data_IF_950718268502
#
_entry.id   IF_950718268502
#
_cell.length_a   1.000
_cell.length_b   1.000
_cell.length_c   1.000
_cell.angle_alpha   90.00
_cell.angle_beta   90.00
_cell.angle_gamma   90.00
#
_symmetry.space_group_name_H-M   'P 1'
#
loop_
_entity.id
_entity.type
_entity.pdbx_description
1 polymer ?
#
# COMPACT_ATOMS: atom_id res chain seq x y z
N UNK A 1 -21.35 13.86 30.71
CA UNK A 1 -20.04 13.81 29.78
C UNK A 1 -19.57 12.42 30.03
N UNK A 2 -19.67 11.45 29.11
CA UNK A 2 -19.39 9.82 29.28
C UNK A 2 -18.06 9.85 28.92
N UNK A 3 -16.49 9.60 29.43
CA UNK A 3 -15.23 9.36 29.52
C UNK A 3 -15.50 8.22 29.62
N UNK A 4 -15.11 7.05 28.18
CA UNK A 4 -14.61 6.26 27.83
C UNK A 4 -13.01 5.58 28.30
N UNK A 5 -13.02 4.66 29.08
CA UNK A 5 -11.63 3.86 29.45
C UNK A 5 -10.90 3.39 28.53
N UNK A 6 -9.62 3.11 28.42
CA UNK A 6 -8.91 3.09 27.66
C UNK A 6 -8.68 1.43 27.32
N UNK A 7 -9.70 0.86 27.78
CA UNK A 7 -9.80 -0.78 27.82
C UNK A 7 -11.37 -1.02 26.56
N UNK A 8 -11.66 0.31 26.11
CA UNK A 8 -12.77 0.35 25.01
C UNK A 8 -11.81 0.82 23.55
N UNK A 9 -11.67 -0.29 22.85
CA UNK A 9 -11.06 0.11 21.74
C UNK A 9 -11.91 1.28 20.33
N UNK A 10 -10.97 2.15 20.09
CA UNK A 10 -11.27 3.85 19.45
C UNK A 10 -11.51 4.46 20.42
N UNK A 11 -11.72 4.30 21.51
CA UNK A 11 -11.88 6.21 22.52
C UNK A 11 -10.78 6.28 22.31
N UNK A 12 -10.99 7.85 23.14
CA UNK A 12 -9.74 8.87 22.84
C UNK A 12 -8.57 8.54 24.19
N UNK A 13 -9.32 7.73 25.21
CA UNK A 13 -8.28 7.07 26.10
C UNK A 13 -7.37 5.90 25.34
N UNK A 14 -7.73 4.70 25.03
CA UNK A 14 -7.31 4.11 24.49
C UNK A 14 -6.14 4.78 22.67
N UNK A 15 -6.72 5.73 22.02
CA UNK A 15 -5.66 5.83 21.29
C UNK A 15 -4.55 6.50 21.79
N UNK A 16 -4.63 7.31 22.94
CA UNK A 16 -3.94 7.97 23.54
C UNK A 16 -2.82 7.30 23.99
N UNK A 17 -2.78 5.91 24.56
CA UNK A 17 -2.30 4.83 24.84
C UNK A 17 -1.29 4.20 24.14
N UNK A 18 -1.99 3.55 22.87
CA UNK A 18 -1.35 3.49 21.56
C UNK A 18 -0.40 4.65 21.18
N UNK A 19 -0.48 6.03 21.00
CA UNK A 19 0.25 6.91 21.06
C UNK A 19 1.81 6.93 21.79
N UNK A 20 1.29 6.90 22.95
CA UNK A 20 2.27 6.48 24.30
C UNK A 20 3.19 5.14 24.28
N UNK A 21 2.79 4.29 23.52
CA UNK A 21 3.12 3.23 23.08
C UNK A 21 4.33 3.37 22.04
N UNK A 22 3.41 3.82 21.05
CA UNK A 22 4.49 4.31 19.99
C UNK A 22 5.27 5.36 20.58
N UNK A 23 5.43 6.40 21.19
CA UNK A 23 6.75 7.15 21.57
C UNK A 23 7.33 6.46 22.18
N UNK A 24 7.23 5.63 23.62
CA UNK A 24 8.03 4.79 23.48
C UNK A 24 8.82 3.72 22.72
N UNK A 25 8.62 3.41 21.58
CA UNK A 25 9.23 2.46 21.28
C UNK A 25 10.25 3.77 20.05
N UNK A 26 9.50 4.62 19.76
CA UNK A 26 10.74 5.27 19.41
C UNK A 26 11.56 5.92 19.96
N UNK A 27 11.45 6.27 21.02
CA UNK A 27 12.21 6.67 22.42
C UNK A 27 13.50 5.67 23.01
N UNK A 28 13.07 4.40 22.84
CA UNK A 28 14.08 3.22 22.71
C UNK A 28 14.67 2.81 21.54
N UNK A 29 14.20 2.85 20.52
CA UNK A 29 14.61 2.23 19.39
C UNK A 29 14.46 2.82 18.19
N UNK A 30 14.65 4.57 18.19
CA UNK A 30 14.60 5.51 17.39
C UNK A 30 13.51 5.09 15.97
N UNK A 31 13.64 5.48 14.72
CA UNK A 31 12.67 5.39 14.03
C UNK A 31 12.42 4.23 13.46
N UNK A 32 11.22 4.10 13.15
CA UNK A 32 11.05 2.38 12.39
C UNK A 32 11.84 2.40 11.09
N UNK A 33 11.89 1.80 10.62
CA UNK A 33 12.65 1.32 9.18
C UNK A 33 11.79 0.76 8.17
N UNK A 34 10.78 0.67 8.26
CA UNK A 34 9.38 0.63 7.43
C UNK A 34 8.34 0.97 8.13
N UNK A 35 7.19 1.64 7.09
CA UNK A 35 6.03 2.47 7.00
C UNK A 35 5.33 1.30 6.04
N UNK A 36 4.66 0.14 6.37
CA UNK A 36 3.96 -0.78 5.57
C UNK A 36 2.53 -0.41 5.68
N UNK A 37 1.69 -0.39 4.60
CA UNK A 37 0.11 0.02 4.31
C UNK A 37 -0.59 -1.44 4.04
N UNK A 38 -1.27 -1.91 4.62
CA UNK A 38 -2.13 -2.97 4.34
C UNK A 38 -3.82 -3.02 4.26
N UNK A 39 -3.98 -2.44 3.00
CA UNK A 39 -5.70 -2.43 2.55
C UNK A 39 -6.16 -3.57 2.38
N UNK A 40 -7.72 -3.87 2.86
CA UNK A 40 -8.46 -4.66 2.26
C UNK A 40 -8.77 -4.41 0.95
N UNK A 41 -8.94 -5.67 0.24
CA UNK A 41 -8.99 -6.10 -1.47
C UNK A 41 -10.42 -6.71 -1.07
N UNK A 42 -11.70 -5.98 -1.32
CA UNK A 42 -12.81 -6.72 -1.74
C UNK A 42 -12.67 -7.68 -2.53
N UNK A 43 -12.25 -7.90 -3.75
CA UNK A 43 -11.77 -8.67 -4.55
C UNK A 43 -11.50 -10.29 -4.16
N UNK A 44 -10.98 -10.39 -2.98
CA UNK A 44 -10.20 -11.47 -2.23
C UNK A 44 -11.14 -12.61 -2.83
N UNK A 45 -10.90 -13.42 -2.85
CA UNK A 45 -11.43 -14.58 -3.42
C UNK A 45 -12.34 -15.24 -2.03
N UNK A 46 -11.88 -15.42 -1.31
CA UNK A 46 -12.12 -15.56 0.23
C UNK A 46 -13.31 -14.84 0.31
N UNK A 47 -13.64 -13.89 0.50
CA UNK A 47 -15.31 -12.46 0.43
C UNK A 47 -16.13 -13.13 -0.24
N UNK A 48 -15.52 -13.00 -1.88
CA UNK A 48 -16.27 -13.62 -2.61
C UNK A 48 -17.43 -14.47 -2.78
N UNK A 49 -16.09 -15.82 -2.19
CA UNK A 49 -16.87 -17.13 -1.74
C UNK A 49 -17.50 -16.97 -0.75
N UNK A 50 -17.59 -16.71 -0.15
CA UNK A 50 -18.68 -16.26 1.44
C UNK A 50 -19.60 -15.68 1.35
N UNK A 51 -19.73 -15.06 0.32
CA UNK A 51 -21.26 -13.88 0.11
C UNK A 51 -22.27 -14.80 -0.75
N UNK A 52 -23.40 -14.40 -0.42
CA UNK A 52 -24.69 -15.20 -0.34
C UNK A 52 -25.05 -14.58 -1.92
N UNK A 53 -25.64 -14.86 -2.84
CA UNK A 53 -26.11 -14.60 -4.34
C UNK A 53 -26.93 -13.08 -3.51
N UNK A 54 -26.25 -12.06 -4.63
CA UNK A 54 -26.97 -10.85 -4.58
C UNK A 54 -26.18 -9.55 -3.61
N UNK A 55 -25.17 -10.41 -2.37
CA UNK A 55 -24.86 -9.42 -1.63
C UNK A 55 -23.41 -9.50 -2.17
N UNK A 56 -23.39 -7.85 -1.44
CA UNK A 56 -22.10 -6.78 -1.91
C UNK A 56 -21.37 -6.96 -0.80
N UNK A 57 -19.80 -6.80 -0.94
CA UNK A 57 -18.95 -6.83 0.38
C UNK A 57 -18.98 -5.85 1.29
N UNK A 58 -19.62 -4.96 0.71
CA UNK A 58 -20.26 -3.65 1.54
C UNK A 58 -21.45 -3.71 2.55
N UNK A 59 -22.42 -4.84 2.41
CA UNK A 59 -23.14 -5.07 3.59
C UNK A 59 -23.22 -6.16 3.95
N UNK A 60 -21.43 -7.02 4.16
CA UNK A 60 -21.12 -7.65 5.41
C UNK A 60 -19.58 -7.49 5.69
N UNK A 61 -19.86 -5.98 5.84
CA UNK A 61 -18.15 -5.76 7.13
C UNK A 61 -17.90 -6.89 8.05
N UNK A 62 -18.56 -8.03 8.45
CA UNK A 62 -18.21 -8.74 9.37
C UNK A 62 -16.97 -9.90 8.74
N UNK A 63 -17.38 -10.19 7.36
CA UNK A 63 -16.89 -11.01 6.24
C UNK A 63 -15.43 -10.14 6.63
N UNK A 64 -15.71 -8.75 5.71
CA UNK A 64 -14.17 -7.83 5.94
C UNK A 64 -13.74 -7.90 6.74
N UNK A 65 -13.94 -7.44 7.73
CA UNK A 65 -12.94 -7.60 9.16
C UNK A 65 -12.05 -8.98 9.59
N UNK A 66 -12.88 -10.18 9.13
CA UNK A 66 -12.20 -11.96 9.16
C UNK A 66 -11.40 -11.59 8.67
N UNK A 67 -11.43 -11.74 7.26
CA UNK A 67 -10.76 -11.72 6.25
C UNK A 67 -9.57 -10.95 6.07
N UNK A 68 -9.65 -9.42 6.06
CA UNK A 68 -8.90 -9.37 7.03
C UNK A 68 -7.86 -9.07 7.83
N UNK A 69 -8.58 -9.67 8.69
CA UNK A 69 -7.68 -9.73 10.25
C UNK A 69 -7.05 -10.90 9.97
N UNK A 70 -7.48 -11.92 9.14
CA UNK A 70 -6.44 -13.46 8.88
C UNK A 70 -5.29 -12.64 8.26
N UNK A 71 -5.89 -12.00 7.20
CA UNK A 71 -4.05 -11.82 6.14
C UNK A 71 -3.48 -11.12 6.97
N UNK A 72 -3.90 -10.08 7.86
CA UNK A 72 -2.86 -9.02 8.20
C UNK A 72 -2.13 -10.06 9.47
N UNK A 73 -2.62 -10.74 9.76
CA UNK A 73 -1.48 -11.95 10.88
C UNK A 73 -1.03 -12.71 10.13
N UNK A 74 -1.43 -13.31 9.09
CA UNK A 74 -0.47 -13.40 8.43
C UNK A 74 0.75 -12.81 7.65
N UNK A 75 0.36 -11.66 7.10
CA UNK A 75 1.25 -10.41 6.93
C UNK A 75 2.55 -10.31 8.02
N UNK A 76 1.90 -10.07 9.09
CA UNK A 76 2.75 -10.15 10.57
C UNK A 76 4.27 -10.92 10.64
N UNK A 77 3.20 -12.17 10.31
CA UNK A 77 4.10 -13.71 10.78
C UNK A 77 5.02 -14.21 9.13
N UNK A 78 4.63 -13.35 8.44
CA UNK A 78 5.77 -13.37 6.78
C UNK A 78 6.79 -12.58 7.33
N UNK A 79 6.63 -11.39 7.81
CA UNK A 79 7.53 -10.22 8.08
C UNK A 79 8.12 -10.70 9.18
N UNK A 80 7.72 -11.14 10.51
CA UNK A 80 8.36 -11.49 11.65
C UNK A 80 8.95 -12.54 12.38
N UNK A 81 8.51 -14.14 11.34
CA UNK A 81 8.88 -14.85 11.67
C UNK A 81 9.41 -15.66 10.04
N UNK A 82 9.03 -15.15 8.84
CA UNK A 82 9.76 -15.80 7.90
C UNK A 82 10.92 -14.60 7.44
N UNK A 83 11.24 -13.46 8.31
CA UNK A 83 12.11 -12.89 8.36
C UNK A 83 12.39 -12.02 6.89
N UNK A 84 11.07 -11.66 6.12
CA UNK A 84 11.55 -11.21 4.59
C UNK A 84 12.49 -10.30 4.44
N UNK A 85 12.46 -9.22 5.55
CA UNK A 85 13.16 -8.08 5.86
C UNK A 85 14.11 -7.86 6.63
N UNK A 86 14.90 -9.05 6.97
CA UNK A 86 15.72 -9.25 8.55
C UNK A 86 15.05 -9.65 9.47
N UNK A 87 15.67 -9.85 10.83
CA UNK A 87 15.33 -9.89 11.81
C UNK A 87 14.37 -8.81 12.18
N UNK A 88 13.15 -9.21 12.92
CA UNK A 88 12.68 -8.18 13.32
C UNK A 88 12.76 -7.65 15.25
N UNK A 89 13.32 -6.58 15.46
CA UNK A 89 13.62 -6.20 16.93
C UNK A 89 12.18 -5.90 17.38
N UNK A 90 10.87 -5.29 16.96
CA UNK A 90 9.77 -5.00 17.33
C UNK A 90 8.93 -4.48 16.49
N UNK A 91 7.99 -4.20 16.71
CA UNK A 91 6.69 -3.95 15.72
C UNK A 91 5.19 -3.29 16.11
N UNK A 92 4.53 -3.06 15.11
CA UNK A 92 3.39 -2.38 16.04
C UNK A 92 2.33 -2.35 14.79
N UNK A 93 1.46 -1.99 14.90
CA UNK A 93 0.09 -1.93 14.19
C UNK A 93 -0.98 -1.13 14.81
N UNK A 94 -1.92 -0.24 13.84
CA UNK A 94 -2.90 0.77 14.26
C UNK A 94 -3.85 0.24 12.89
N UNK A 95 -5.42 0.14 12.79
CA UNK A 95 -6.37 -0.48 12.07
C UNK A 95 -7.44 0.53 12.43
N UNK A 96 -7.34 1.18 10.87
CA UNK A 96 -8.27 2.04 10.36
C UNK A 96 -9.15 1.76 9.72
N UNK A 97 -10.39 2.68 9.91
CA UNK A 97 -11.75 1.95 8.62
C UNK A 97 -11.49 3.19 7.90
N UNK A 98 -11.56 3.06 6.48
CA UNK A 98 -11.12 4.31 5.72
C UNK A 98 -12.96 4.25 4.93
N UNK A 99 -12.74 5.77 4.70
CA UNK A 99 -14.35 6.34 3.86
C UNK A 99 -15.29 5.53 3.34
N UNK A 100 -15.00 4.41 3.17
CA UNK A 100 -15.59 3.24 2.23
C UNK A 100 -16.12 1.74 2.82
N UNK A 101 -16.04 2.18 4.36
CA UNK A 101 -16.06 1.01 5.47
C UNK A 101 -14.93 0.07 5.64
N UNK A 102 -14.00 -0.05 4.23
CA UNK A 102 -12.73 -0.64 4.66
C UNK A 102 -11.53 -0.62 5.32
N UNK A 103 -11.37 -1.78 6.31
CA UNK A 103 -10.11 -1.67 7.37
C UNK A 103 -8.82 -1.70 6.38
N UNK A 104 -8.33 -1.18 7.21
CA UNK A 104 -6.72 -0.19 6.52
C UNK A 104 -6.05 -0.12 7.56
N UNK A 105 -4.32 -1.13 7.81
CA UNK A 105 -3.65 -1.13 8.70
C UNK A 105 -2.37 -0.37 8.23
N UNK A 106 -1.70 0.47 9.26
CA UNK A 106 -0.67 0.99 9.56
C UNK A 106 0.17 0.36 10.01
N UNK A 107 1.27 -0.50 9.67
CA UNK A 107 2.04 -0.99 10.26
C UNK A 107 3.61 -0.58 10.34
N UNK A 108 4.48 -0.43 11.55
CA UNK A 108 5.91 0.27 11.92
C UNK A 108 6.44 -1.24 12.45
N UNK A 109 7.43 -1.17 11.36
CA UNK A 109 8.25 -2.36 11.86
C UNK A 109 9.80 -1.50 12.34
N UNK A 110 10.70 -2.13 13.19
CA UNK A 110 11.74 -1.75 13.56
C UNK A 110 12.74 -3.31 13.21
N UNK A 111 13.72 -3.52 12.51
CA UNK A 111 14.88 -3.88 12.20
C UNK A 111 15.65 -4.32 13.22
N UNK A 112 16.43 -5.62 13.81
CA UNK A 112 18.13 -5.49 14.64
C UNK A 112 19.12 -4.61 13.74
N UNK A 113 18.85 -5.09 12.52
CA UNK A 113 20.13 -4.49 11.68
C UNK A 113 19.17 -3.26 10.31
N UNK A 114 19.79 -2.26 10.64
CA UNK A 114 18.65 -1.12 9.79
C UNK A 114 18.88 -1.07 8.51
N UNK A 115 18.23 -0.66 7.85
CA UNK A 115 18.31 -0.58 6.10
C UNK A 115 18.88 0.11 5.61
N UNK A 116 19.80 0.01 4.79
CA UNK A 116 20.55 0.75 4.33
C UNK A 116 19.99 1.73 3.39
N UNK A 117 20.21 3.22 2.49
CA UNK A 117 19.96 3.74 1.81
C UNK A 117 20.33 3.01 0.46
N UNK A 118 21.44 2.33 0.22
CA UNK A 118 22.04 1.26 -0.37
C UNK A 118 20.57 0.01 -0.97
N UNK A 119 19.78 -0.27 0.25
CA UNK A 119 19.12 -1.64 0.19
C UNK A 119 17.61 -1.03 -0.26
N UNK A 120 17.33 0.10 -0.19
CA UNK A 120 15.84 0.98 -0.11
C UNK A 120 15.48 0.14 -1.29
N UNK A 121 15.86 0.02 -2.59
CA UNK A 121 15.58 -0.12 -4.20
C UNK A 121 15.50 -1.88 -4.43
N UNK A 122 15.89 -2.84 -3.18
CA UNK A 122 16.00 -3.96 -2.90
C UNK A 122 14.46 -4.58 -2.00
N UNK A 123 14.02 -3.46 -1.61
CA UNK A 123 13.20 -3.74 -0.58
C UNK A 123 11.92 -2.93 -1.25
N UNK A 124 12.14 -1.72 -1.56
CA UNK A 124 10.97 -0.96 -2.22
C UNK A 124 10.64 -0.94 -3.82
N UNK A 125 9.75 -1.07 -3.92
CA UNK A 125 9.54 -0.70 -5.51
C UNK A 125 8.76 -0.15 -6.08
N UNK A 126 8.90 0.45 -7.23
CA UNK A 126 7.61 0.96 -8.10
C UNK A 126 7.20 1.15 -9.33
N UNK A 127 7.87 -0.63 -9.54
CA UNK A 127 8.17 -0.73 -11.25
C UNK A 127 7.17 -2.13 -11.69
N UNK A 128 7.26 -1.96 -12.72
CA UNK A 128 6.18 -3.18 -13.42
C UNK A 128 7.10 -4.29 -13.32
N UNK A 129 6.74 -5.57 -12.84
CA UNK A 129 7.44 -6.80 -12.62
C UNK A 129 7.96 -6.97 -14.07
N UNK A 130 8.94 -8.05 -14.42
CA UNK A 130 9.08 -8.85 -15.27
C UNK A 130 8.44 -9.43 -15.99
N UNK A 131 7.55 -9.20 -17.07
CA UNK A 131 6.49 -10.43 -17.42
C UNK A 131 6.28 -11.89 -17.64
N UNK A 132 8.40 -11.93 -18.11
CA UNK A 132 8.75 -13.51 -18.11
C UNK A 132 9.42 -14.15 -16.75
N UNK A 133 10.01 -13.12 -16.23
CA UNK A 133 10.69 -14.24 -14.94
C UNK A 133 9.21 -14.15 -13.94
N UNK A 134 8.58 -12.84 -13.44
CA UNK A 134 7.25 -13.29 -13.10
C UNK A 134 6.22 -12.88 -13.24
N UNK A 135 5.41 -13.81 -13.85
CA UNK A 135 4.00 -13.55 -14.61
C UNK A 135 2.85 -13.23 -13.74
N UNK A 136 3.03 -13.63 -12.14
CA UNK A 136 2.34 -13.77 -11.57
C UNK A 136 2.27 -12.47 -10.78
N UNK A 137 2.94 -12.06 -10.37
CA UNK A 137 3.85 -10.46 -9.53
C UNK A 137 3.45 -9.52 -11.12
N UNK A 138 3.43 -9.47 -12.34
CA UNK A 138 3.37 -8.79 -13.27
C UNK A 138 1.72 -8.34 -12.97
N UNK A 139 0.86 -9.79 -13.41
CA UNK A 139 -0.43 -9.57 -13.03
C UNK A 139 -0.88 -8.65 -11.93
N UNK A 140 -0.45 -9.13 -10.61
CA UNK A 140 -1.41 -8.51 -9.34
C UNK A 140 -0.77 -6.95 -9.27
N UNK A 141 0.94 -6.68 -10.04
CA UNK A 141 0.35 -5.63 -9.80
C UNK A 141 0.07 -4.42 -11.04
N UNK A 142 0.15 -4.82 -11.86
CA UNK A 142 -0.69 -4.38 -12.90
C UNK A 142 -1.86 -4.30 -12.71
N UNK A 143 -2.87 -4.88 -12.32
CA UNK A 143 -4.08 -4.73 -11.83
C UNK A 143 -4.54 -4.15 -10.27
N UNK A 144 -3.51 -4.17 -9.37
CA UNK A 144 -3.93 -3.68 -8.28
C UNK A 144 -3.34 -2.73 -7.73
N UNK A 145 -1.58 -2.31 -8.21
CA UNK A 145 -0.65 -1.26 -7.96
C UNK A 145 -0.63 -0.34 -9.21
N UNK A 146 -1.59 0.11 -9.90
CA UNK A 146 -1.23 1.03 -10.87
C UNK A 146 -2.17 1.95 -10.63
N UNK A 147 -1.76 3.08 -10.20
CA UNK A 147 -2.28 4.21 -10.04
C UNK A 147 -3.44 4.58 -11.62
N UNK A 148 -4.64 4.73 -11.28
CA UNK A 148 -5.55 4.81 -12.65
C UNK A 148 -5.02 5.51 -13.51
N UNK A 149 -4.52 5.89 -14.96
CA UNK A 149 -4.05 7.21 -15.50
C UNK A 149 -5.66 8.10 -15.38
N UNK A 150 -4.82 9.68 -15.08
CA UNK A 150 -5.76 10.54 -15.21
C UNK A 150 -5.00 11.63 -15.74
N UNK A 151 -5.49 13.00 -15.76
CA UNK A 151 -4.77 14.11 -16.81
C UNK A 151 -5.46 13.66 -18.10
N UNK A 152 -4.20 13.70 -18.96
CA UNK A 152 -5.10 13.43 -20.68
C UNK A 152 -5.77 12.16 -20.48
N UNK A 153 -5.07 11.17 -19.69
CA UNK A 153 -6.12 9.70 -20.18
C UNK A 153 -7.33 10.24 -19.70
N UNK A 154 -7.36 10.66 -18.37
CA UNK A 154 -9.21 10.60 -17.98
C UNK A 154 -9.20 12.02 -17.11
N UNK A 155 -9.87 13.65 -17.54
CA UNK A 155 -9.60 14.53 -16.56
C UNK A 155 -10.76 14.69 -15.84
N UNK A 156 -11.84 14.24 -15.82
CA UNK A 156 -13.01 13.69 -14.90
C UNK A 156 -12.32 12.49 -13.33
N UNK A 157 -11.25 12.22 -13.49
CA UNK A 157 -10.55 11.62 -12.61
C UNK A 157 -10.79 12.26 -11.02
N UNK A 158 -10.99 12.12 -10.00
CA UNK A 158 -11.73 12.65 -8.76
C UNK A 158 -10.18 13.28 -8.06
N UNK A 159 -8.95 12.69 -8.60
CA UNK A 159 -7.66 13.47 -8.04
C UNK A 159 -7.52 14.76 -9.25
N UNK A 160 -8.09 14.80 -9.89
CA UNK A 160 -8.02 15.92 -10.81
C UNK A 160 -8.28 17.30 -10.23
N UNK A 161 -7.44 18.19 -9.91
CA UNK A 161 -7.68 19.41 -9.29
C UNK A 161 -6.75 20.73 -9.97
N UNK A 162 -7.65 21.63 -10.32
CA UNK A 162 -7.13 22.72 -11.16
C UNK A 162 -6.30 21.87 -12.43
N UNK A 163 -6.71 21.22 -13.12
CA UNK A 163 -6.56 20.46 -13.94
C UNK A 163 -4.72 19.45 -13.81
N UNK A 164 -4.41 19.32 -12.71
CA UNK A 164 -3.14 18.26 -11.95
C UNK A 164 -3.85 17.59 -10.88
N UNK A 165 -3.09 16.36 -11.58
CA UNK A 165 -3.20 14.90 -10.56
C UNK A 165 -2.95 15.66 -8.92
N UNK A 166 -3.60 15.53 -8.21
CA UNK A 166 -3.45 15.63 -6.42
C UNK A 166 -2.31 14.84 -6.04
N UNK A 167 -2.24 13.48 -6.36
CA UNK A 167 -1.13 12.48 -6.31
C UNK A 167 0.10 12.36 -6.94
N UNK A 168 0.14 13.79 -7.89
CA UNK A 168 1.28 14.10 -8.45
C UNK A 168 1.89 12.70 -9.75
N UNK A 169 0.76 11.92 -10.31
CA UNK A 169 1.13 11.27 -11.13
C UNK A 169 0.72 11.46 -12.76
N UNK A 170 1.43 11.64 -13.44
CA UNK A 170 2.36 10.21 -13.94
C UNK A 170 3.64 11.16 -12.98
N UNK A 171 4.53 10.14 -12.61
CA UNK A 171 5.98 10.15 -11.29
C UNK A 171 6.79 10.25 -12.77
N UNK A 172 7.93 10.80 -12.37
CA UNK A 172 8.98 11.28 -12.97
C UNK A 172 9.43 10.04 -13.23
N UNK A 173 10.53 9.56 -14.40
CA UNK A 173 11.30 8.05 -14.51
C UNK A 173 12.85 8.35 -13.52
N UNK A 174 12.96 8.02 -13.05
CA UNK A 174 14.62 8.04 -12.33
C UNK A 174 15.03 6.37 -12.25
N UNK A 175 16.41 6.54 -12.33
CA UNK A 175 17.12 5.07 -12.40
C UNK A 175 17.51 4.62 -11.33
N UNK A 176 17.49 5.56 -9.98
CA UNK A 176 17.64 4.94 -8.60
C UNK A 176 17.42 5.87 -7.64
N UNK A 177 16.67 5.65 -6.42
CA UNK A 177 15.98 6.03 -5.54
C UNK A 177 17.00 7.42 -4.89
N UNK A 178 16.80 8.63 -5.16
CA UNK A 178 17.10 9.69 -4.44
C UNK A 178 16.53 10.63 -3.10
N UNK A 179 17.48 10.80 -2.27
CA UNK A 179 16.67 11.71 -1.64
C UNK A 179 16.12 13.15 -1.75
N UNK A 180 15.03 13.32 -1.47
CA UNK A 180 14.48 14.67 -1.51
C UNK A 180 14.92 15.77 -0.28
N UNK A 181 14.57 17.20 -0.98
CA UNK A 181 14.16 18.18 0.35
C UNK A 181 13.78 18.13 0.98
N UNK A 182 12.20 18.22 0.31
CA UNK A 182 10.91 17.84 1.20
C UNK A 182 10.96 16.40 2.41
N UNK A 183 11.66 15.84 2.23
CA UNK A 183 11.91 14.80 2.80
C UNK A 183 11.31 13.37 2.58
N UNK A 184 11.00 13.53 1.42
CA UNK A 184 9.92 12.25 0.79
C UNK A 184 10.93 11.98 -0.30
N UNK A 185 11.66 10.62 -0.32
CA UNK A 185 12.44 10.64 -1.09
C UNK A 185 12.13 10.43 -2.57
N UNK A 186 12.28 10.49 -3.66
CA UNK A 186 12.18 9.92 -4.89
C UNK A 186 12.60 8.37 -5.16
N UNK A 187 11.53 7.56 -5.62
CA UNK A 187 11.58 6.15 -6.03
C UNK A 187 12.07 5.85 -7.07
N UNK A 188 12.84 5.15 -7.45
CA UNK A 188 13.34 4.17 -8.83
C UNK A 188 12.27 3.75 -9.79
N UNK A 189 12.18 4.35 -10.59
CA UNK A 189 11.31 3.99 -12.08
C UNK A 189 12.19 4.00 -13.35
N UNK A 190 12.69 2.94 -13.58
CA UNK A 190 13.64 2.82 -15.00
C UNK A 190 12.50 3.20 -15.83
N UNK A 191 12.99 3.72 -17.35
CA UNK A 191 12.05 3.44 -18.40
C UNK A 191 12.38 2.51 -19.25
N UNK A 192 11.87 2.57 -20.15
CA UNK A 192 11.83 1.35 -21.37
C UNK A 192 13.28 0.59 -21.53
N UNK A 193 13.90 2.05 -21.76
CA UNK A 193 15.62 1.83 -22.52
C UNK A 193 16.48 1.33 -21.04
N UNK A 194 16.03 1.62 -19.91
CA UNK A 194 16.78 1.37 -18.60
C UNK A 194 16.31 -0.28 -18.00
N UNK A 195 15.87 -0.99 -19.00
CA UNK A 195 14.94 -2.17 -18.56
C UNK A 195 13.75 -2.06 -17.56
N UNK A 196 12.98 -0.62 -17.53
CA UNK A 196 11.50 -0.97 -16.94
C UNK A 196 10.37 -1.60 -18.13
N UNK A 197 9.79 -2.06 -17.64
CA UNK A 197 8.24 -2.99 -18.36
C UNK A 197 7.39 -1.55 -18.74
N UNK A 198 6.45 -2.27 -19.63
CA UNK A 198 5.32 -1.33 -20.15
C UNK A 198 4.34 -2.49 -19.91
N UNK A 199 3.13 -2.10 -19.62
CA UNK A 199 2.12 -2.80 -19.56
C UNK A 199 0.36 -2.28 -20.16
N UNK A 200 -0.34 -3.01 -20.89
CA UNK A 200 -1.39 -2.70 -21.40
C UNK A 200 -2.71 -2.81 -20.06
N UNK A 201 -3.11 -2.01 -20.11
CA UNK A 201 -3.96 -1.73 -19.21
C UNK A 201 -5.48 -0.87 -19.78
N UNK A 202 -6.57 -1.93 -19.65
CA UNK A 202 -8.26 -1.76 -20.22
C UNK A 202 -8.62 -0.36 -19.27
N UNK A 203 -9.34 0.62 -19.78
CA UNK A 203 -9.73 1.35 -18.46
C UNK A 203 -11.02 2.08 -19.40
N UNK A 204 -12.29 2.27 -18.61
CA UNK A 204 -13.15 2.83 -19.33
C UNK A 204 -13.05 4.44 -19.30
N UNK A 205 -13.13 4.91 -20.14
CA UNK A 205 -13.15 6.66 -20.31
C UNK A 205 -14.88 6.84 -20.86
N UNK A 206 -15.37 7.25 -20.06
CA UNK A 206 -17.16 7.26 -20.22
C UNK A 206 -17.60 6.21 -20.83
N UNK A 207 -18.42 6.05 -21.61
CA UNK A 207 -18.73 4.49 -21.93
C UNK A 207 -18.13 3.38 -22.80
N UNK A 208 -16.75 4.13 -23.44
CA UNK A 208 -15.89 3.27 -24.16
C UNK A 208 -14.74 2.67 -23.79
N UNK A 209 -14.37 1.66 -23.57
CA UNK A 209 -13.24 0.95 -23.62
C UNK A 209 -11.93 0.86 -24.11
N UNK A 210 -10.69 1.53 -23.59
CA UNK A 210 -9.58 2.22 -24.45
C UNK A 210 -8.75 1.30 -23.37
N UNK A 211 -7.62 0.94 -24.54
CA UNK A 211 -6.27 0.21 -24.30
C UNK A 211 -5.34 1.19 -23.91
N UNK A 212 -4.88 1.63 -23.13
CA UNK A 212 -3.78 2.12 -22.84
C UNK A 212 -2.47 1.38 -22.16
N UNK A 213 -1.13 1.93 -23.04
CA UNK A 213 -0.18 1.55 -22.63
C UNK A 213 0.54 2.18 -21.50
N UNK A 214 1.02 1.58 -20.18
CA UNK A 214 1.67 2.28 -18.87
C UNK A 214 2.80 1.93 -19.01
N UNK A 215 3.75 2.54 -17.95
CA UNK A 215 5.11 2.46 -17.40
C UNK A 215 4.83 2.56 -16.44
N UNK A 216 6.45 2.80 -15.91
CA UNK A 216 6.48 2.89 -14.47
C UNK A 216 6.58 3.94 -13.85
N UNK A 217 5.74 5.20 -14.29
CA UNK A 217 5.44 6.25 -14.04
C UNK A 217 3.93 6.30 -13.49
N UNK A 218 3.21 5.18 -13.34
CA UNK A 218 1.87 4.80 -13.04
C UNK A 218 2.23 4.10 -11.74
N UNK A 219 3.19 3.41 -11.75
CA UNK A 219 3.01 2.63 -10.35
C UNK A 219 3.13 3.01 -9.32
N UNK A 220 2.02 2.56 -8.38
CA UNK A 220 2.23 2.82 -6.82
C UNK A 220 3.20 2.03 -6.10
N UNK A 221 3.53 2.62 -5.29
CA UNK A 221 4.95 2.24 -4.46
C UNK A 221 4.45 0.62 -3.26
N UNK A 222 5.15 -0.20 -4.00
CA UNK A 222 4.55 -1.54 -3.05
C UNK A 222 6.15 -2.28 -2.94
N UNK A 223 6.03 -2.52 -1.28
CA UNK A 223 7.57 -3.20 -0.89
C UNK A 223 7.40 -5.28 -1.72
N UNK A 224 8.66 -5.04 -2.13
CA UNK A 224 8.59 -6.51 -2.62
C UNK A 224 9.47 -7.49 -1.71
#
# INVERSE_FOLDING_TARGET
>A
MVILPSSVTGSPRHMHEYTLDAMTFVRNYGRPDLFITFTCNPAWSEIKETLLDEQKPTDRHDILARVFKRKLAKMIEVITKSQIFGETRCWMYNIEWQKRGLPHSHILIWLKNKIKPTDVDSIISAEIPNPQEDPLLFDIVTKNMIYGPCGGFNSISPCMIEGKCSKKFPRRLIQETQSSEDGYPLYRRRKPGDGGYTAKIKKLNGNIWQEIIIDNRWVVLCSH
#
